data_IF_197401829889
#
_entry.id   IF_197401829889
#
_cell.length_a   1.000
_cell.length_b   1.000
_cell.length_c   1.000
_cell.angle_alpha   90.00
_cell.angle_beta   90.00
_cell.angle_gamma   90.00
#
_symmetry.space_group_name_H-M   'P 1'
#
loop_
_entity.id
_entity.type
_entity.pdbx_description
1 polymer ?
#
# COMPACT_ATOMS: atom_id res chain seq x y z
N UNK A 1 -14.42 10.20 -2.46
CA UNK A 1 -12.90 10.25 -3.43
C UNK A 1 -12.03 9.58 -2.35
N UNK A 2 -11.70 8.38 -2.77
CA UNK A 2 -10.33 7.95 -2.12
C UNK A 2 -8.83 8.74 -2.66
N UNK A 3 -7.88 8.58 -1.78
CA UNK A 3 -6.79 8.68 -2.19
C UNK A 3 -6.57 8.05 -3.22
N UNK A 4 -6.67 8.38 -4.31
CA UNK A 4 -5.88 7.71 -5.81
C UNK A 4 -4.37 6.99 -5.45
N UNK A 5 -4.09 5.85 -5.77
CA UNK A 5 -2.76 4.98 -5.33
C UNK A 5 -2.01 5.80 -6.48
N UNK A 6 -2.23 6.20 -7.46
CA UNK A 6 -1.26 6.73 -8.39
C UNK A 6 -1.68 8.21 -8.54
N UNK A 7 -1.70 9.11 -7.61
CA UNK A 7 -1.39 10.47 -8.06
C UNK A 7 0.07 10.82 -8.82
N UNK A 8 0.28 11.14 -10.20
CA UNK A 8 1.37 11.12 -11.00
C UNK A 8 1.66 11.99 -10.00
N UNK A 9 0.92 13.06 -9.80
CA UNK A 9 1.65 14.81 -9.57
C UNK A 9 1.79 14.91 -8.29
N UNK A 10 1.73 13.87 -6.82
CA UNK A 10 1.79 13.41 -5.66
C UNK A 10 3.12 13.41 -5.35
N UNK A 11 4.07 12.95 -6.14
CA UNK A 11 5.69 12.58 -6.04
C UNK A 11 6.87 13.42 -6.44
N UNK A 12 7.86 13.80 -5.65
CA UNK A 12 8.85 14.11 -6.48
C UNK A 12 9.59 13.42 -7.52
N UNK A 13 9.58 12.36 -7.22
CA UNK A 13 10.21 10.85 -7.65
C UNK A 13 9.78 10.00 -8.86
N UNK A 14 10.21 9.99 -10.02
CA UNK A 14 9.94 9.22 -10.98
C UNK A 14 10.08 7.54 -10.18
N UNK A 15 9.23 6.78 -10.02
CA UNK A 15 9.28 5.64 -8.87
C UNK A 15 9.62 4.60 -9.75
N UNK A 16 9.10 4.82 -11.39
CA UNK A 16 8.81 3.32 -12.34
C UNK A 16 9.63 3.01 -12.74
N UNK A 17 10.94 3.46 -12.73
CA UNK A 17 12.86 2.95 -12.86
C UNK A 17 13.25 2.46 -11.71
N UNK A 18 13.19 3.52 -10.44
CA UNK A 18 13.76 3.14 -9.38
C UNK A 18 13.84 2.11 -8.74
N UNK A 19 12.40 1.64 -8.73
CA UNK A 19 11.51 0.23 -8.09
C UNK A 19 12.79 -0.92 -8.50
N UNK A 20 13.17 -1.08 -9.96
CA UNK A 20 13.95 -2.14 -9.90
C UNK A 20 15.55 -2.13 -10.23
N UNK A 21 15.78 -0.89 -9.33
CA UNK A 21 17.13 -0.59 -8.45
C UNK A 21 17.10 -1.08 -7.20
N UNK A 22 15.98 -0.79 -6.46
CA UNK A 22 16.10 -0.44 -4.95
C UNK A 22 15.30 -1.72 -4.46
N UNK A 23 14.62 -2.91 -5.25
CA UNK A 23 14.10 -3.58 -4.60
C UNK A 23 14.57 -5.34 -5.13
N UNK A 24 15.29 -6.22 -4.85
CA UNK A 24 15.70 -7.59 -5.16
C UNK A 24 14.94 -7.86 -6.36
N UNK A 25 14.92 -8.26 -7.00
CA UNK A 25 14.16 -9.40 -7.98
C UNK A 25 13.54 -10.33 -7.95
N UNK A 26 14.17 -11.33 -6.56
CA UNK A 26 13.96 -12.54 -6.18
C UNK A 26 12.72 -12.04 -4.66
N UNK A 27 13.08 -10.54 -4.91
CA UNK A 27 11.74 -10.12 -2.84
C UNK A 27 10.85 -10.99 -2.73
N UNK A 28 10.32 -11.47 -1.84
CA UNK A 28 9.42 -11.96 -1.68
C UNK A 28 7.77 -11.00 -1.63
N UNK A 29 8.19 -9.78 -1.58
CA UNK A 29 7.35 -8.43 -1.74
C UNK A 29 7.24 -7.75 -3.24
N UNK A 30 8.07 -8.84 -4.09
CA UNK A 30 7.87 -8.47 -5.68
C UNK A 30 6.63 -9.39 -5.72
N UNK A 31 6.56 -10.68 -5.17
CA UNK A 31 5.34 -11.66 -5.61
C UNK A 31 3.99 -11.24 -5.48
N UNK A 32 4.37 -10.64 -3.91
CA UNK A 32 3.29 -9.83 -3.15
C UNK A 32 2.41 -9.00 -4.06
N UNK A 33 3.28 -7.94 -4.29
CA UNK A 33 2.48 -7.25 -5.25
C UNK A 33 1.85 -7.32 -6.56
N UNK A 34 2.53 -8.74 -7.52
CA UNK A 34 1.98 -9.05 -8.48
C UNK A 34 0.40 -10.18 -8.10
N UNK A 35 0.67 -10.80 -7.17
CA UNK A 35 -0.19 -11.86 -6.63
C UNK A 35 -1.55 -10.95 -5.94
N UNK A 36 -1.41 -9.75 -5.12
CA UNK A 36 -2.22 -9.33 -4.33
C UNK A 36 -3.50 -8.86 -5.07
N UNK A 37 -3.29 -8.28 -5.93
CA UNK A 37 -4.17 -7.43 -6.98
C UNK A 37 -5.07 -8.55 -7.77
N UNK A 38 -4.45 -10.18 -7.62
CA UNK A 38 -5.06 -10.71 -8.56
C UNK A 38 -6.36 -11.43 -7.85
N UNK A 39 -6.12 -12.01 -6.43
CA UNK A 39 -6.66 -12.22 -5.50
C UNK A 39 -8.03 -11.78 -5.06
N UNK A 40 -7.62 -10.25 -4.69
CA UNK A 40 -8.31 -9.15 -4.39
C UNK A 40 -8.48 -8.09 -5.52
N UNK A 41 -9.78 -7.93 -5.97
CA UNK A 41 -10.05 -7.03 -6.75
C UNK A 41 -10.84 -5.56 -5.86
N UNK A 42 -10.37 -4.91 -6.95
CA UNK A 42 -11.65 -3.43 -6.98
C UNK A 42 -13.37 -3.84 -6.33
N UNK A 43 -13.61 -4.51 -7.41
CA UNK A 43 -15.32 -5.31 -7.14
C UNK A 43 -15.44 -6.21 -5.91
N UNK A 44 -14.36 -6.20 -5.00
CA UNK A 44 -14.90 -7.02 -4.05
C UNK A 44 -15.40 -5.81 -2.53
N UNK A 45 -14.70 -4.45 -3.04
CA UNK A 45 -14.85 -3.45 -2.30
C UNK A 45 -16.73 -2.64 -2.22
N UNK A 46 -17.36 -3.07 -3.84
CA UNK A 46 -18.07 -2.22 -3.90
C UNK A 46 -19.24 -2.70 -3.11
N UNK A 47 -20.39 -1.15 -2.66
CA UNK A 47 -21.06 -1.27 -2.25
C UNK A 47 -20.57 -1.27 -0.38
N UNK A 48 -19.21 -1.57 -0.09
CA UNK A 48 -19.04 -1.82 1.47
C UNK A 48 -18.54 -0.15 1.95
N UNK A 49 -18.46 0.73 0.88
CA UNK A 49 -17.75 1.81 1.15
C UNK A 49 -18.32 3.16 0.49
N UNK A 50 -18.96 3.78 1.36
CA UNK A 50 -19.52 5.01 0.12
C UNK A 50 -18.62 6.28 0.03
N UNK A 51 -18.60 6.10 -1.98
CA UNK A 51 -17.61 7.45 -2.32
C UNK A 51 -18.42 8.71 -2.54
N UNK A 52 -19.84 9.29 -1.39
CA UNK A 52 -20.25 10.50 -2.01
C UNK A 52 -20.14 10.93 -0.49
N UNK A 53 -19.58 10.41 0.95
CA UNK A 53 -19.77 10.52 2.09
C UNK A 53 -18.57 10.01 2.88
N UNK A 54 -18.02 10.80 3.92
CA UNK A 54 -17.01 10.92 4.44
C UNK A 54 -15.07 11.25 4.35
N UNK A 55 -14.69 11.68 4.53
CA UNK A 55 -13.13 12.22 4.78
C UNK A 55 -12.45 11.06 3.50
N UNK A 56 -11.58 11.54 2.42
CA UNK A 56 -10.84 10.38 1.64
C UNK A 56 -9.79 9.53 2.24
N UNK A 57 -10.36 7.96 2.23
CA UNK A 57 -9.84 7.22 3.03
C UNK A 57 -8.21 6.85 2.05
N UNK A 58 -7.65 6.21 2.30
CA UNK A 58 -6.92 5.07 2.12
C UNK A 58 -7.88 3.93 1.17
N UNK A 59 -6.88 4.08 -0.30
CA UNK A 59 -8.28 2.83 -1.01
C UNK A 59 -7.66 1.48 -0.22
N UNK A 60 -9.34 1.01 -0.47
CA UNK A 60 -9.60 -0.42 0.39
C UNK A 60 -8.26 -1.66 -0.21
N UNK A 61 -8.30 -1.47 -1.60
CA UNK A 61 -7.45 -2.83 -2.00
C UNK A 61 -5.88 -2.98 -1.08
N UNK A 62 -5.58 -1.10 -1.33
CA UNK A 62 -3.87 -0.82 -0.16
C UNK A 62 -3.89 -1.21 0.97
N UNK A 63 -5.05 -1.11 1.89
CA UNK A 63 -5.38 -1.70 3.14
C UNK A 63 -5.88 -2.51 3.35
N UNK A 64 -5.98 -3.29 2.26
CA UNK A 64 -6.30 -5.14 2.46
C UNK A 64 -5.31 -5.32 1.94
N UNK A 65 -4.06 -4.94 1.40
CA UNK A 65 -2.92 -5.72 1.66
C UNK A 65 -1.88 -4.96 2.47
N UNK A 66 -1.93 -4.25 3.26
CA UNK A 66 -1.41 -3.64 4.59
C UNK A 66 -2.05 -4.31 5.53
N UNK A 67 -3.06 -4.87 5.96
CA UNK A 67 -3.24 -5.85 6.76
C UNK A 67 -2.66 -7.44 6.63
N UNK A 68 -2.76 -7.59 5.25
CA UNK A 68 -1.79 -8.95 4.84
C UNK A 68 -0.42 -9.05 4.93
N UNK A 69 0.24 -8.19 4.84
CA UNK A 69 1.71 -7.64 4.84
C UNK A 69 1.84 -7.43 6.26
N UNK A 70 1.11 -7.07 6.84
CA UNK A 70 1.30 -6.75 8.74
C UNK A 70 0.96 -8.50 9.15
N UNK A 71 0.34 -9.27 8.87
CA UNK A 71 0.40 -10.58 9.32
C UNK A 71 1.31 -11.43 8.69
N UNK A 72 1.94 -11.30 7.86
CA UNK A 72 3.16 -12.07 7.50
C UNK A 72 4.05 -11.47 7.64
N UNK A 73 4.17 -10.58 8.52
CA UNK A 73 5.36 -9.79 9.11
C UNK A 73 5.42 -9.99 10.42
N UNK A 74 4.28 -10.71 10.57
CA UNK A 74 3.86 -10.47 12.68
C UNK A 74 4.37 -9.63 13.30
N UNK A 75 3.70 -7.86 12.34
CA UNK A 75 4.05 -7.10 13.06
C UNK A 75 2.50 -6.50 13.89
N UNK A 76 2.82 -5.38 14.37
CA UNK A 76 1.59 -4.66 15.57
C UNK A 76 1.31 -3.67 14.48
N UNK A 77 0.41 -3.06 14.88
CA UNK A 77 -0.22 -1.90 14.33
C UNK A 77 0.81 -0.46 14.12
N UNK A 78 1.34 -0.33 15.24
CA UNK A 78 2.63 0.93 15.08
C UNK A 78 4.05 0.25 14.11
N UNK A 79 4.02 -1.18 14.45
CA UNK A 79 5.19 -1.90 13.59
C UNK A 79 4.90 -1.66 11.91
N UNK A 80 3.61 -2.03 12.00
CA UNK A 80 3.15 -1.51 10.35
C UNK A 80 3.34 -0.24 10.34
N UNK A 81 2.76 0.81 10.64
CA UNK A 81 3.06 2.46 10.54
C UNK A 81 4.66 2.48 10.11
N UNK A 82 5.27 1.85 11.37
CA UNK A 82 7.02 2.03 10.87
C UNK A 82 7.27 1.43 9.34
N UNK A 83 6.85 0.48 9.15
CA UNK A 83 7.56 -0.16 8.01
C UNK A 83 7.04 0.37 6.44
N UNK A 84 5.64 1.10 6.97
CA UNK A 84 5.01 1.85 5.34
C UNK A 84 5.86 3.16 5.48
N UNK A 85 6.14 3.79 6.80
CA UNK A 85 7.32 5.04 6.23
C UNK A 85 8.78 4.52 6.49
N UNK A 86 9.27 3.99 5.91
CA UNK A 86 10.77 3.83 6.26
C UNK A 86 11.34 2.41 5.52
N UNK A 87 10.38 1.38 5.21
CA UNK A 87 10.76 -0.23 4.67
C UNK A 87 10.20 -0.15 3.14
N UNK A 88 11.66 -0.03 2.39
CA UNK A 88 11.15 0.14 0.61
C UNK A 88 10.63 -1.06 0.38
N UNK A 89 10.74 -1.98 0.63
CA UNK A 89 10.17 -3.41 0.41
C UNK A 89 8.88 -3.34 0.42
N UNK A 90 7.93 -2.92 1.95
CA UNK A 90 6.84 -2.71 2.12
C UNK A 90 6.22 -1.32 1.25
N UNK A 91 7.03 -0.17 0.63
CA UNK A 91 6.45 0.55 0.35
C UNK A 91 6.18 0.11 -1.63
N UNK A 92 7.25 -0.45 -1.90
CA UNK A 92 7.41 -0.81 -2.98
C UNK A 92 5.72 -2.05 -3.56
N UNK A 93 5.59 -3.01 -2.15
CA UNK A 93 4.66 -3.96 -2.06
C UNK A 93 3.17 -2.90 -2.34
N UNK A 94 3.15 -2.31 -1.77
CA UNK A 94 1.97 -1.48 -1.30
C UNK A 94 1.09 -0.45 -2.30
N UNK A 95 2.41 -0.77 -3.54
CA UNK A 95 2.16 0.71 -4.51
C UNK A 95 2.60 1.94 -4.14
N UNK A 96 3.12 2.23 -3.11
CA UNK A 96 3.28 3.44 -2.28
C UNK A 96 4.67 4.22 -2.75
N UNK A 97 4.26 5.32 -3.42
CA UNK A 97 5.32 6.48 -3.54
C UNK A 97 6.71 6.62 -2.64
N UNK A 98 8.11 6.96 -2.86
CA UNK A 98 9.42 6.85 -2.21
C UNK A 98 8.80 7.85 -0.98
N UNK A 99 8.02 8.58 -0.88
CA UNK A 99 8.09 10.02 -0.27
C UNK A 99 6.97 9.98 0.23
N UNK A 100 6.36 9.05 0.20
CA UNK A 100 4.48 8.32 0.95
C UNK A 100 4.91 8.55 2.17
N UNK A 101 3.65 9.02 3.12
CA UNK A 101 4.13 9.57 4.77
C UNK A 101 4.00 8.35 5.40
N UNK A 102 3.34 7.72 4.64
CA UNK A 102 2.90 5.71 5.50
C UNK A 102 1.60 5.85 5.93
N UNK A 103 1.14 4.83 6.70
CA UNK A 103 -0.21 4.84 6.78
C UNK A 103 -0.35 5.14 8.42
N UNK A 104 -1.26 5.62 8.99
CA UNK A 104 -0.89 5.55 10.47
C UNK A 104 -1.88 4.25 10.91
N UNK A 105 -1.04 4.20 12.02
CA UNK A 105 -1.23 2.96 12.80
C UNK A 105 -2.86 3.07 13.27
N UNK A 106 -3.86 4.23 13.54
CA UNK A 106 -5.11 4.13 13.71
C UNK A 106 -5.94 3.78 12.41
N UNK A 107 -5.45 3.56 11.43
CA UNK A 107 -5.81 3.40 10.31
C UNK A 107 -5.82 1.66 10.22
N UNK A 108 -5.14 0.94 10.80
CA UNK A 108 -5.26 -0.82 11.43
C UNK A 108 -6.33 -1.02 12.25
N UNK A 109 -6.62 -2.41 12.54
CA UNK A 109 -7.77 -3.06 13.23
C UNK A 109 -6.99 -3.52 15.12
#
# INVERSE_FOLDING_TARGET
MFRYDDDPQGSFYNHDGLWDTLIPNDSVFRLFREFAPILIQPDDFIGRYSLDNGRPSHAALRMTMACLLQQMLNETDRGMEVQTRVNLEVKYALGMALDDPGIDHANFG
#
